data_IF_820801206301
#
_entry.id   IF_820801206301
#
_cell.length_a   1.000
_cell.length_b   1.000
_cell.length_c   1.000
_cell.angle_alpha   90.00
_cell.angle_beta   90.00
_cell.angle_gamma   90.00
#
_symmetry.space_group_name_H-M   'P 1'
#
loop_
_entity.id
_entity.type
_entity.pdbx_description
1 polymer ?
#
# COMPACT_ATOMS: atom_id res chain seq x y z
N UNK A 1 49.34 -13.04 9.37
CA UNK A 1 48.97 -12.37 7.89
C UNK A 1 47.78 -13.54 7.30
N UNK A 2 46.68 -12.59 7.70
CA UNK A 2 45.22 -13.43 7.29
C UNK A 2 44.93 -12.80 6.11
N UNK A 3 45.34 -13.76 4.89
CA UNK A 3 44.46 -14.02 3.72
C UNK A 3 43.32 -13.31 3.62
N UNK A 4 42.85 -12.56 3.03
CA UNK A 4 41.29 -12.44 3.11
C UNK A 4 41.09 -12.86 1.49
N UNK A 5 40.56 -14.53 1.59
CA UNK A 5 40.26 -15.06 0.41
C UNK A 5 38.61 -15.02 -0.04
N UNK A 6 38.28 -13.74 -0.16
CA UNK A 6 36.72 -13.02 -0.68
C UNK A 6 36.51 -13.12 -2.09
N UNK A 7 37.29 -14.21 -3.15
CA UNK A 7 37.75 -13.51 -4.02
C UNK A 7 36.37 -15.06 -4.93
N UNK A 8 36.32 -16.21 -4.56
CA UNK A 8 35.86 -17.24 -5.15
C UNK A 8 34.74 -17.90 -5.01
N UNK A 9 33.47 -16.86 -4.24
CA UNK A 9 32.09 -17.80 -4.42
C UNK A 9 31.75 -17.48 -5.55
N UNK A 10 31.10 -18.10 -5.47
CA UNK A 10 29.81 -18.27 -7.40
C UNK A 10 29.04 -17.36 -7.15
N UNK A 11 28.96 -16.05 -8.21
CA UNK A 11 27.99 -15.07 -8.18
C UNK A 11 26.12 -15.81 -8.09
N UNK A 12 25.92 -15.38 -7.04
CA UNK A 12 24.37 -15.88 -6.38
C UNK A 12 23.05 -15.18 -7.56
N UNK A 13 23.73 -13.92 -7.99
CA UNK A 13 22.63 -13.44 -9.17
C UNK A 13 21.45 -14.26 -10.00
N UNK A 14 22.12 -15.25 -10.51
CA UNK A 14 21.47 -16.54 -11.61
C UNK A 14 19.49 -16.30 -10.61
N UNK A 15 20.37 -16.93 -9.15
CA UNK A 15 19.22 -17.76 -8.47
C UNK A 15 18.82 -16.64 -7.42
N UNK A 16 18.69 -15.87 -7.22
CA UNK A 16 18.51 -14.09 -6.76
C UNK A 16 17.13 -13.86 -7.69
N UNK A 17 17.62 -13.51 -9.19
CA UNK A 17 17.25 -13.02 -9.99
C UNK A 17 15.77 -13.53 -10.51
N UNK A 18 16.29 -15.45 -10.29
CA UNK A 18 15.13 -16.38 -11.11
C UNK A 18 13.61 -15.97 -9.44
N UNK A 19 14.07 -16.51 -8.34
CA UNK A 19 13.57 -15.76 -6.75
C UNK A 19 12.73 -15.04 -6.77
N UNK A 20 13.20 -13.30 -7.64
CA UNK A 20 12.83 -12.69 -7.87
C UNK A 20 10.96 -12.65 -8.87
N UNK A 21 11.63 -12.92 -9.54
CA UNK A 21 10.85 -13.35 -11.00
C UNK A 21 9.42 -14.30 -10.30
N UNK A 22 9.56 -15.49 -9.46
CA UNK A 22 8.78 -15.94 -9.29
C UNK A 22 7.93 -15.29 -7.98
N UNK A 23 8.33 -14.30 -7.25
CA UNK A 23 7.60 -13.39 -6.60
C UNK A 23 6.74 -12.20 -7.72
N UNK A 24 7.54 -11.99 -8.68
CA UNK A 24 7.06 -10.88 -9.42
C UNK A 24 5.70 -11.59 -10.36
N UNK A 25 6.03 -12.97 -10.54
CA UNK A 25 4.78 -13.51 -11.68
C UNK A 25 3.52 -13.68 -11.16
N UNK A 26 3.65 -13.47 -9.67
CA UNK A 26 2.38 -13.69 -8.58
C UNK A 26 1.95 -12.47 -8.66
N UNK A 27 2.46 -11.02 -8.20
CA UNK A 27 1.49 -9.83 -8.30
C UNK A 27 3.15 -8.91 -8.23
N UNK A 28 2.68 -7.53 -8.98
CA UNK A 28 3.55 -6.37 -8.52
C UNK A 28 4.44 -6.41 -7.03
N UNK A 29 5.55 -6.40 -7.46
CA UNK A 29 6.33 -6.00 -5.95
C UNK A 29 7.37 -4.70 -6.25
N UNK A 30 7.27 -3.83 -5.19
CA UNK A 30 8.36 -2.73 -5.13
C UNK A 30 9.98 -3.01 -5.37
N UNK A 31 10.54 -2.51 -5.48
CA UNK A 31 11.90 -3.09 -5.18
C UNK A 31 12.43 -3.19 -3.62
N UNK A 32 11.67 -2.06 -2.90
CA UNK A 32 12.36 -3.03 -1.17
C UNK A 32 11.69 -3.87 -0.84
N UNK A 33 10.43 -4.81 -1.39
CA UNK A 33 9.72 -5.83 -0.53
C UNK A 33 10.40 -6.94 -1.39
N UNK A 34 11.00 -6.73 -2.93
CA UNK A 34 11.49 -7.81 -3.48
C UNK A 34 13.39 -7.58 -2.80
N UNK A 35 13.61 -7.11 -2.22
CA UNK A 35 14.75 -6.52 -1.49
C UNK A 35 14.72 -7.64 -0.26
N UNK A 36 13.73 -6.90 0.46
CA UNK A 36 13.42 -7.79 2.07
C UNK A 36 13.37 -9.42 1.68
N UNK A 37 12.56 -9.68 0.71
CA UNK A 37 11.99 -10.99 0.66
C UNK A 37 13.48 -11.61 0.26
N UNK A 38 14.05 -11.30 -0.63
CA UNK A 38 15.23 -11.78 -1.06
C UNK A 38 16.16 -12.14 0.03
N UNK A 39 16.23 -11.24 0.94
CA UNK A 39 17.34 -11.42 1.82
C UNK A 39 17.06 -12.15 2.79
N UNK A 40 15.58 -12.25 3.57
CA UNK A 40 15.20 -13.40 4.10
C UNK A 40 15.45 -14.81 3.27
N UNK A 41 14.92 -14.85 2.42
CA UNK A 41 15.30 -16.23 1.66
C UNK A 41 16.40 -16.91 1.28
N UNK A 42 17.34 -15.84 1.22
CA UNK A 42 18.63 -15.76 1.03
C UNK A 42 19.58 -15.09 1.64
N UNK A 43 19.87 -15.30 3.00
CA UNK A 43 20.60 -14.70 4.02
C UNK A 43 21.90 -14.70 3.84
N UNK A 44 22.65 -15.87 3.20
CA UNK A 44 23.92 -15.95 2.72
C UNK A 44 24.15 -15.14 1.44
N UNK A 45 23.78 -15.11 0.61
CA UNK A 45 24.11 -13.68 -0.39
C UNK A 45 24.61 -12.16 -0.06
N UNK A 46 25.19 -12.04 -0.59
CA UNK A 46 25.75 -10.53 -0.58
C UNK A 46 25.28 -9.30 -1.39
N UNK A 47 25.36 -9.16 -0.56
CA UNK A 47 24.46 -6.89 -0.95
C UNK A 47 24.40 -6.72 -2.29
N UNK A 48 25.80 -7.19 -2.89
CA UNK A 48 26.17 -6.55 -4.12
C UNK A 48 25.65 -7.27 -5.21
N UNK A 49 25.40 -9.10 -4.55
CA UNK A 49 24.96 -9.55 -5.75
C UNK A 49 23.01 -9.54 -5.95
N UNK A 50 22.94 -9.33 -4.37
CA UNK A 50 21.20 -8.70 -4.38
C UNK A 50 21.27 -7.16 -5.35
N UNK A 51 21.83 -6.39 -5.15
CA UNK A 51 21.23 -5.22 -6.06
C UNK A 51 21.71 -5.19 -7.44
N UNK A 52 22.96 -6.15 -7.66
CA UNK A 52 23.22 -6.84 -9.20
C UNK A 52 22.21 -7.19 -9.69
N UNK A 53 21.06 -7.71 -8.86
CA UNK A 53 19.61 -8.93 -9.62
C UNK A 53 18.61 -8.31 -9.30
N UNK A 54 18.69 -6.81 -8.35
CA UNK A 54 17.34 -5.88 -8.92
C UNK A 54 17.81 -5.08 -10.07
N UNK A 55 18.97 -4.75 -10.12
CA UNK A 55 19.23 -3.62 -11.12
C UNK A 55 19.11 -3.60 -12.34
N UNK A 56 19.11 -5.48 -12.48
CA UNK A 56 18.63 -6.24 -13.94
C UNK A 56 17.46 -6.58 -14.34
N UNK A 57 16.48 -6.27 -13.13
CA UNK A 57 15.01 -6.86 -13.46
C UNK A 57 14.58 -5.28 -13.56
N UNK A 58 14.95 -3.89 -13.26
CA UNK A 58 14.90 -3.05 -13.36
C UNK A 58 15.29 -2.22 -14.93
N UNK A 59 16.37 -2.59 -15.28
CA UNK A 59 16.43 -2.00 -16.26
C UNK A 59 15.83 -3.11 -17.89
N UNK A 60 15.64 -4.36 -16.96
CA UNK A 60 15.18 -5.26 -17.96
C UNK A 60 13.07 -4.64 -18.03
N UNK A 61 12.80 -3.45 -17.06
CA UNK A 61 11.25 -3.39 -17.05
C UNK A 61 10.59 -4.52 -16.86
N UNK A 62 10.81 -5.76 -15.94
CA UNK A 62 10.73 -6.62 -15.00
C UNK A 62 10.02 -6.23 -14.15
N UNK A 63 10.40 -5.52 -13.15
CA UNK A 63 10.37 -5.05 -12.16
C UNK A 63 9.59 -3.67 -12.33
N UNK A 64 8.89 -2.53 -11.84
CA UNK A 64 9.06 -1.32 -11.73
C UNK A 64 7.88 -0.56 -10.46
N UNK A 65 8.21 0.22 -9.51
CA UNK A 65 8.05 0.68 -8.54
C UNK A 65 6.78 1.62 -9.22
N UNK A 66 6.24 2.22 -10.11
CA UNK A 66 5.46 2.67 -10.83
C UNK A 66 4.04 2.01 -11.33
N UNK A 67 4.34 0.66 -11.73
CA UNK A 67 3.36 -0.56 -11.83
C UNK A 67 2.74 -1.33 -10.16
N UNK A 68 3.51 -1.31 -9.47
CA UNK A 68 3.43 -1.85 -8.08
C UNK A 68 2.23 -0.61 -7.68
N UNK A 69 2.75 0.87 -7.54
CA UNK A 69 2.14 1.69 -6.85
C UNK A 69 0.81 1.71 -7.46
N UNK A 70 0.48 1.62 -8.95
CA UNK A 70 -0.84 1.99 -9.54
C UNK A 70 -1.87 0.43 -9.51
N UNK A 71 -1.08 -0.64 -9.55
CA UNK A 71 -1.56 -1.67 -9.07
C UNK A 71 -2.30 -2.03 -7.03
N UNK A 72 -0.94 -1.18 -6.66
CA UNK A 72 -1.46 -1.44 -5.14
C UNK A 72 -2.64 -0.58 -4.80
N UNK A 73 -2.91 0.91 -5.49
CA UNK A 73 -3.81 1.95 -5.00
C UNK A 73 -5.12 1.34 -5.83
N UNK A 74 -5.12 1.10 -6.69
CA UNK A 74 -6.28 0.52 -7.11
C UNK A 74 -6.48 -0.92 -6.09
N UNK A 75 -5.79 -1.89 -6.08
CA UNK A 75 -6.54 -2.58 -5.25
C UNK A 75 -6.44 -2.16 -3.47
N UNK A 76 -5.85 -1.31 -3.33
CA UNK A 76 -6.52 -0.84 -1.60
C UNK A 76 -8.03 -0.31 -1.70
N UNK A 77 -7.88 0.85 -2.54
CA UNK A 77 -9.69 1.40 -3.00
C UNK A 77 -10.69 0.10 -2.96
N UNK A 78 -10.32 -0.68 -3.75
CA UNK A 78 -11.31 -1.85 -3.64
C UNK A 78 -11.90 -2.69 -2.58
N UNK A 79 -10.46 -2.45 -1.72
CA UNK A 79 -10.62 -3.15 -0.06
C UNK A 79 -11.33 -1.78 0.98
N UNK A 80 -11.22 -0.69 0.77
CA UNK A 80 -12.08 0.44 1.06
C UNK A 80 -11.07 1.13 1.91
N UNK A 81 -9.86 1.10 1.83
CA UNK A 81 -8.92 1.83 2.06
C UNK A 81 -8.74 3.08 1.50
N UNK A 82 -8.41 4.24 1.99
CA UNK A 82 -8.46 5.51 1.29
C UNK A 82 -7.18 6.51 1.80
N UNK A 83 -6.91 7.31 1.02
CA UNK A 83 -5.73 8.36 0.98
C UNK A 83 -4.86 8.19 1.98
N UNK A 84 -5.09 8.73 2.95
CA UNK A 84 -4.12 8.72 4.66
C UNK A 84 -3.53 7.29 4.51
N UNK A 85 -4.09 6.16 4.90
CA UNK A 85 -3.88 4.77 5.01
C UNK A 85 -2.57 4.45 3.62
N UNK A 86 -3.71 3.91 2.29
CA UNK A 86 -2.42 4.10 1.37
C UNK A 86 -1.11 4.64 1.01
N UNK A 87 -1.58 6.10 1.17
CA UNK A 87 -0.30 6.66 0.89
C UNK A 87 0.97 6.18 2.21
N UNK A 88 0.43 5.70 3.47
CA UNK A 88 1.21 5.47 4.39
C UNK A 88 2.29 3.95 4.06
N UNK A 89 0.85 3.27 3.59
CA UNK A 89 1.44 1.96 2.71
C UNK A 89 2.71 1.70 1.87
N UNK A 90 2.44 2.70 0.85
CA UNK A 90 3.05 2.84 -0.17
C UNK A 90 4.94 3.43 0.37
N UNK A 91 4.84 4.34 1.18
CA UNK A 91 5.70 4.75 1.59
C UNK A 91 6.36 3.41 2.86
N UNK A 92 6.01 2.54 3.27
CA UNK A 92 6.60 1.65 4.51
C UNK A 92 7.31 0.70 3.58
N UNK A 93 6.76 0.75 2.69
CA UNK A 93 7.18 -0.48 1.31
C UNK A 93 8.10 0.34 0.03
N UNK A 94 8.48 1.32 0.73
CA UNK A 94 10.12 2.00 -0.08
C UNK A 94 9.34 2.93 -0.98
N UNK A 95 8.31 2.96 -1.75
CA UNK A 95 7.74 3.45 -2.87
C UNK A 95 8.38 5.04 -2.83
N UNK A 96 8.89 5.91 -3.69
CA UNK A 96 9.40 7.19 -3.98
C UNK A 96 8.22 7.43 -3.99
N UNK A 97 8.61 9.40 -3.38
CA UNK A 97 7.10 10.74 -2.82
C UNK A 97 6.26 10.64 -4.59
N UNK A 98 7.38 10.86 -5.03
CA UNK A 98 6.69 11.57 -6.90
C UNK A 98 6.30 10.38 -7.39
N UNK A 99 5.93 9.16 -7.32
CA UNK A 99 6.01 7.50 -7.93
C UNK A 99 4.45 7.97 -6.88
N UNK A 100 3.88 7.94 -5.72
CA UNK A 100 3.50 8.54 -4.60
C UNK A 100 2.27 9.14 -5.45
N UNK A 101 2.86 10.84 -5.65
CA UNK A 101 2.04 11.33 -6.07
C UNK A 101 1.71 11.53 -7.28
N UNK A 102 1.92 10.99 -8.19
CA UNK A 102 1.64 10.37 -9.66
C UNK A 102 -0.18 9.49 -9.33
N UNK A 103 0.22 8.95 -8.85
CA UNK A 103 -1.12 7.56 -8.26
C UNK A 103 -1.75 7.95 -7.33
N UNK A 104 -1.76 8.92 -6.35
CA UNK A 104 -2.74 8.69 -5.14
C UNK A 104 -2.79 10.39 -4.99
N UNK A 105 -3.98 10.72 -5.13
CA UNK A 105 -4.19 12.57 -4.97
C UNK A 105 -4.75 12.34 -3.90
N UNK A 106 -4.59 13.14 -2.82
CA UNK A 106 -5.78 13.74 -1.79
C UNK A 106 -7.23 14.53 -2.22
N UNK A 107 -7.17 14.61 -3.39
CA UNK A 107 -8.32 15.07 -4.29
C UNK A 107 -9.43 14.76 -4.92
N UNK A 108 -8.44 13.35 -4.87
CA UNK A 108 -9.72 12.28 -5.90
C UNK A 108 -11.14 12.39 -5.40
N UNK A 109 -12.13 12.96 -6.23
CA UNK A 109 -13.35 12.79 -5.90
C UNK A 109 -14.33 10.67 -5.58
N UNK A 110 -13.57 9.93 -6.12
CA UNK A 110 -13.73 8.76 -5.42
C UNK A 110 -13.81 8.73 -3.62
N UNK A 111 -12.79 9.28 -2.94
CA UNK A 111 -12.89 9.06 -1.70
C UNK A 111 -14.03 9.58 -0.91
N UNK A 112 -14.74 10.72 -1.73
CA UNK A 112 -16.32 11.05 -0.66
C UNK A 112 -17.23 9.85 -1.27
N UNK A 113 -17.01 9.19 -3.07
CA UNK A 113 -18.10 8.31 -3.20
C UNK A 113 -17.80 7.29 -2.40
N UNK A 114 -16.67 6.48 -1.78
CA UNK A 114 -16.49 5.50 -1.13
C UNK A 114 -16.87 5.75 0.07
N UNK A 115 -16.81 7.02 1.01
CA UNK A 115 -16.58 7.07 2.28
C UNK A 115 -18.61 6.88 2.33
N UNK A 116 -19.40 7.67 1.19
CA UNK A 116 -21.09 7.37 1.54
C UNK A 116 -21.25 5.95 1.11
N UNK A 117 -20.69 5.11 0.20
CA UNK A 117 -21.05 3.95 0.14
C UNK A 117 -20.67 2.83 1.16
N UNK A 118 -19.29 3.32 1.95
CA UNK A 118 -19.30 2.64 3.01
C UNK A 118 -20.25 2.76 4.38
N UNK A 119 -20.65 3.78 4.30
CA UNK A 119 -21.75 4.39 5.55
C UNK A 119 -23.27 3.23 5.17
N UNK A 120 -23.57 3.74 3.90
CA UNK A 120 -24.70 3.17 3.51
C UNK A 120 -24.79 1.78 3.47
N UNK A 121 -23.84 0.79 3.34
CA UNK A 121 -23.50 -0.40 3.82
C UNK A 121 -23.45 -0.74 5.29
N UNK A 122 -23.19 -0.46 6.01
CA UNK A 122 -23.31 -0.33 7.94
C UNK A 122 -24.57 -0.09 7.97
N UNK A 123 -25.22 0.84 7.83
CA UNK A 123 -26.24 1.61 8.13
C UNK A 123 -27.14 1.57 7.12
N UNK A 124 -27.89 0.07 6.59
CA UNK A 124 -28.55 0.02 5.75
C UNK A 124 -30.05 0.37 5.54
N UNK A 125 -30.84 0.42 6.71
CA UNK A 125 -32.12 0.69 7.25
C UNK A 125 -32.52 1.92 8.73
N UNK A 126 -31.00 2.38 8.93
CA UNK A 126 -31.02 3.19 10.18
C UNK A 126 -31.07 4.73 9.58
N UNK A 127 -32.17 5.46 9.45
CA UNK A 127 -31.53 6.98 9.40
C UNK A 127 -31.82 7.84 10.68
N UNK A 128 -31.64 6.99 11.83
CA UNK A 128 -31.32 7.64 12.72
C UNK A 128 -30.07 7.31 14.12
N UNK A 129 -29.16 8.10 13.86
CA UNK A 129 -27.79 8.07 14.44
C UNK A 129 -27.71 9.56 15.21
N UNK A 130 -28.22 9.43 16.64
CA UNK A 130 -27.83 10.45 17.61
C UNK A 130 -26.19 11.00 17.46
N UNK A 131 -26.23 12.49 17.15
CA UNK A 131 -24.91 12.80 17.44
C UNK A 131 -23.90 12.38 18.82
N UNK A 132 -22.60 12.27 18.32
CA UNK A 132 -21.94 11.58 19.79
C UNK A 132 -22.14 10.68 20.37
N UNK A 133 -23.10 9.94 19.95
CA UNK A 133 -23.33 8.23 19.95
C UNK A 133 -22.42 7.37 20.26
N UNK A 134 -22.42 6.10 20.97
CA UNK A 134 -20.79 5.33 20.52
C UNK A 134 -21.11 4.84 18.87
N UNK A 135 -22.32 4.99 18.39
CA UNK A 135 -22.58 4.14 16.99
C UNK A 135 -21.93 5.13 16.47
N UNK A 136 -22.12 6.58 16.26
CA UNK A 136 -21.62 7.21 15.38
C UNK A 136 -20.02 8.12 16.18
N UNK A 137 -19.61 7.67 17.22
CA UNK A 137 -18.10 7.38 17.40
C UNK A 137 -17.34 6.05 16.62
N UNK A 138 -17.86 5.28 16.73
CA UNK A 138 -17.69 4.10 15.67
C UNK A 138 -17.25 4.50 14.48
N UNK A 139 -18.50 4.71 14.06
CA UNK A 139 -18.57 4.80 12.57
C UNK A 139 -17.02 5.95 12.00
N UNK A 140 -17.26 7.08 12.67
CA UNK A 140 -16.05 7.85 12.60
C UNK A 140 -14.97 7.33 12.13
N UNK A 141 -14.83 6.48 13.66
CA UNK A 141 -13.12 5.98 14.12
C UNK A 141 -12.88 4.51 12.90
N UNK A 142 -13.98 3.87 12.58
CA UNK A 142 -13.65 3.01 11.38
C UNK A 142 -12.81 3.82 10.39
N UNK A 143 -13.87 5.00 9.87
CA UNK A 143 -13.19 5.55 8.25
C UNK A 143 -12.19 6.35 8.91
N UNK A 144 -11.65 6.66 9.86
CA UNK A 144 -10.32 7.21 10.36
C UNK A 144 -9.49 6.03 10.07
N UNK A 145 -9.67 4.95 10.41
CA UNK A 145 -8.36 4.07 10.36
C UNK A 145 -8.56 3.37 9.08
N UNK A 146 -9.41 3.75 7.81
CA UNK A 146 -9.33 3.62 6.57
C UNK A 146 -8.53 4.78 6.12
N UNK A 147 -8.63 5.83 6.71
CA UNK A 147 -7.45 6.98 5.83
C UNK A 147 -8.42 7.74 5.06
N UNK A 148 -9.83 7.74 5.41
CA UNK A 148 -10.38 8.82 4.83
C UNK A 148 -10.21 10.51 5.71
N UNK A 149 -10.14 11.45 4.66
CA UNK A 149 -10.02 12.78 5.27
C UNK A 149 -11.23 13.26 6.64
N UNK A 150 -10.93 13.81 7.27
CA UNK A 150 -11.97 14.31 8.21
C UNK A 150 -13.38 14.82 7.65
N UNK A 151 -12.69 16.07 6.52
CA UNK A 151 -13.80 16.32 5.95
C UNK A 151 -14.36 15.63 4.63
N UNK A 152 -14.19 14.57 4.51
CA UNK A 152 -15.00 13.32 3.87
C UNK A 152 -15.72 12.55 4.71
N UNK A 153 -15.03 12.10 6.22
CA UNK A 153 -16.26 11.88 7.05
C UNK A 153 -17.27 12.26 7.80
N UNK A 154 -16.93 13.58 7.86
CA UNK A 154 -18.29 15.01 8.21
C UNK A 154 -19.54 14.80 7.38
N UNK A 155 -18.59 15.04 5.73
CA UNK A 155 -19.63 14.59 4.82
C UNK A 155 -20.43 13.73 4.62
N UNK A 156 -19.99 12.59 4.76
CA UNK A 156 -20.45 11.27 4.87
C UNK A 156 -21.39 10.83 5.85
N UNK A 157 -20.87 11.22 6.91
CA UNK A 157 -22.03 11.28 8.37
C UNK A 157 -23.30 12.02 7.88
N UNK A 158 -23.04 13.28 7.94
CA UNK A 158 -24.07 14.44 7.36
C UNK A 158 -25.22 14.05 6.09
N UNK A 159 -24.73 13.96 5.55
CA UNK A 159 -25.52 13.18 4.26
C UNK A 159 -26.22 12.47 4.25
N UNK A 160 -25.95 11.13 5.12
CA UNK A 160 -26.02 9.78 5.16
C UNK A 160 -26.78 9.17 6.64
N UNK A 161 -27.17 10.45 7.30
CA UNK A 161 -27.51 9.98 8.92
C UNK A 161 -28.06 11.23 9.61
N UNK A 162 -29.83 10.48 9.80
CA UNK A 162 -30.01 12.16 10.15
C UNK A 162 -29.85 11.81 11.73
N UNK A 163 -29.05 13.45 12.32
CA UNK A 163 -28.39 13.49 13.26
C UNK A 163 -29.89 14.03 14.09
N UNK A 164 -30.42 13.24 15.50
CA UNK A 164 -31.30 13.47 16.40
C UNK A 164 -30.02 14.61 17.34
N UNK A 165 -30.42 15.51 17.69
CA UNK A 165 -30.20 16.60 18.52
C UNK A 165 -30.84 16.19 19.84
N UNK A 166 -30.48 15.74 20.88
CA UNK A 166 -31.09 15.64 22.13
C UNK A 166 -31.70 17.01 22.56
#
# INVERSE_FOLDING_TARGET
MSVNNHKDRPSNVPVLRRAAMDFLARREHSIYELKQKLFTKYPDSTLRDLQTALDELRRENLQSDRRFAECYVRYRKSKGFAYKHIRADLFSRGVHTDIVNDYLSSQDPDWQVMANSIIDKKIPNSNEIVYGSKQHRRLVRFLESRGFLLCEIQEAVYRNIKLIST
#
